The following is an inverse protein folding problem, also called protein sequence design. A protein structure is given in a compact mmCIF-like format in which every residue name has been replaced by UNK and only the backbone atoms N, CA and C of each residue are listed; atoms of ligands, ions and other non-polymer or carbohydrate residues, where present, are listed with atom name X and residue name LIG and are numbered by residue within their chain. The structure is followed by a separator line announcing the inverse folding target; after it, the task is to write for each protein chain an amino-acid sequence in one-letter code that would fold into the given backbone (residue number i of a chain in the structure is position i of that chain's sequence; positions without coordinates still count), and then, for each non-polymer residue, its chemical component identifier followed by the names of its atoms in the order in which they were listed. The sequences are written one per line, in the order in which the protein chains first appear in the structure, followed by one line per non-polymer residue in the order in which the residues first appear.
data_IF_306561773317
#
_entry.id   IF_306561773317
#
_cell.length_a   1.000
_cell.length_b   1.000
_cell.length_c   1.000
_cell.angle_alpha   90.00
_cell.angle_beta   90.00
_cell.angle_gamma   90.00
#
_symmetry.space_group_name_H-M   'P 1'
#
loop_
_entity.id
_entity.type
_entity.pdbx_description
1 polymer ?
#
# COMPACT_ATOMS: atom_id res chain seq x y z
N UNK A 1 4.92 7.53 -25.01
CA UNK A 1 5.83 7.83 -25.77
C UNK A 1 7.23 9.02 -26.27
N UNK A 2 7.08 9.68 -24.97
CA UNK A 2 8.56 10.49 -24.83
C UNK A 2 9.60 9.90 -24.59
N UNK A 3 9.86 8.72 -23.89
CA UNK A 3 10.82 8.03 -23.02
C UNK A 3 11.27 7.26 -24.01
N UNK A 4 11.09 6.85 -25.64
CA UNK A 4 11.75 6.42 -26.76
C UNK A 4 12.76 7.43 -27.43
N UNK A 5 11.81 8.75 -27.15
CA UNK A 5 13.15 10.22 -28.27
C UNK A 5 14.23 10.52 -26.94
N UNK A 6 13.87 10.38 -26.10
CA UNK A 6 14.88 10.72 -24.39
C UNK A 6 16.15 9.59 -24.72
N UNK A 7 15.88 8.43 -24.89
CA UNK A 7 16.83 7.11 -24.95
C UNK A 7 17.50 7.28 -26.23
N UNK A 8 17.15 7.49 -27.29
CA UNK A 8 17.13 7.90 -28.71
C UNK A 8 18.87 8.91 -28.52
N UNK A 9 18.73 10.46 -27.92
CA UNK A 9 19.08 11.03 -27.81
C UNK A 9 20.28 10.92 -26.90
N UNK A 10 20.22 10.19 -26.01
CA UNK A 10 21.65 9.72 -25.00
C UNK A 10 22.45 8.85 -25.65
N UNK A 11 21.85 8.09 -26.23
CA UNK A 11 22.57 6.65 -27.04
C UNK A 11 23.34 7.32 -28.44
N UNK A 12 22.74 8.61 -28.44
CA UNK A 12 23.64 9.65 -30.17
C UNK A 12 24.70 10.21 -29.30
N UNK A 13 24.36 10.88 -28.11
CA UNK A 13 25.39 11.69 -27.87
C UNK A 13 26.85 10.91 -27.12
N UNK A 14 26.40 9.78 -26.48
CA UNK A 14 27.90 8.86 -25.99
C UNK A 14 28.71 8.63 -26.82
N UNK A 15 28.24 7.90 -27.92
CA UNK A 15 29.32 7.22 -29.03
C UNK A 15 30.10 5.56 -28.64
N UNK A 16 29.89 5.11 -29.30
CA UNK A 16 30.62 3.66 -29.24
C UNK A 16 29.58 2.72 -28.66
N UNK A 17 30.63 1.39 -28.27
CA UNK A 17 30.08 0.34 -27.48
C UNK A 17 29.20 0.66 -26.52
N UNK A 18 29.51 1.64 -25.43
CA UNK A 18 29.35 1.81 -24.45
C UNK A 18 27.62 2.48 -24.15
N UNK A 19 27.59 2.99 -25.40
CA UNK A 19 26.09 3.89 -25.72
C UNK A 19 25.20 2.62 -26.29
N UNK A 20 25.17 1.58 -26.35
CA UNK A 20 24.42 0.30 -27.08
C UNK A 20 24.07 -0.41 -25.45
N UNK A 21 25.26 -0.30 -24.65
CA UNK A 21 24.42 -1.01 -23.46
C UNK A 21 23.84 -0.22 -22.32
N UNK A 22 24.42 1.43 -22.32
CA UNK A 22 23.82 2.10 -21.03
C UNK A 22 22.16 2.82 -21.68
N UNK A 23 21.97 2.88 -22.83
CA UNK A 23 21.28 3.45 -23.33
C UNK A 23 19.91 3.07 -22.91
N UNK A 24 19.51 1.05 -23.15
CA UNK A 24 18.58 0.43 -22.53
C UNK A 24 18.34 0.65 -21.38
N UNK A 25 19.36 0.13 -20.60
CA UNK A 25 19.56 0.64 -19.25
C UNK A 25 19.12 2.02 -18.58
N UNK A 26 19.38 3.10 -18.89
CA UNK A 26 19.10 4.46 -18.80
C UNK A 26 17.74 4.58 -18.87
N UNK A 27 16.99 3.90 -19.91
CA UNK A 27 15.65 4.30 -20.98
C UNK A 27 14.78 3.16 -19.59
N UNK A 28 15.09 2.09 -19.28
CA UNK A 28 14.55 1.10 -18.64
C UNK A 28 14.68 1.72 -17.21
N UNK A 29 15.22 2.41 -17.37
CA UNK A 29 15.36 3.24 -15.23
C UNK A 29 14.84 4.44 -15.46
N UNK A 30 14.51 4.80 -16.65
CA UNK A 30 14.28 6.17 -16.57
C UNK A 30 12.37 5.85 -16.61
N UNK A 31 11.96 4.93 -17.62
CA UNK A 31 10.72 4.52 -17.39
C UNK A 31 10.20 3.90 -16.26
N UNK A 32 10.70 3.21 -15.64
CA UNK A 32 10.67 2.66 -14.68
C UNK A 32 10.49 3.74 -13.06
N UNK A 33 11.73 4.86 -13.31
CA UNK A 33 11.33 6.41 -12.27
C UNK A 33 10.44 6.91 -12.71
N UNK A 34 9.80 7.31 -13.91
CA UNK A 34 8.46 8.10 -14.09
C UNK A 34 7.64 7.41 -14.29
N UNK A 35 7.45 5.98 -13.96
CA UNK A 35 6.42 4.99 -13.39
C UNK A 35 5.97 4.99 -11.91
N UNK A 36 7.42 4.73 -11.56
CA UNK A 36 7.83 4.99 -9.48
C UNK A 36 7.40 6.94 -9.56
N UNK A 37 7.20 7.97 -10.30
CA UNK A 37 6.63 9.38 -10.08
C UNK A 37 5.30 9.06 -10.15
N UNK A 38 4.28 8.25 -9.59
CA UNK A 38 2.78 8.40 -9.56
C UNK A 38 3.08 9.97 -8.87
N UNK A 39 2.02 10.83 -9.58
CA UNK A 39 1.82 12.24 -8.91
C UNK A 39 1.70 12.23 -7.14
N UNK A 40 2.84 12.67 -6.22
CA UNK A 40 2.52 12.52 -4.92
C UNK A 40 1.00 13.02 -4.26
N UNK A 41 0.30 13.54 -5.04
CA UNK A 41 -1.32 13.82 -4.42
C UNK A 41 -2.11 12.86 -5.02
N UNK A 42 -1.43 11.85 -6.21
CA UNK A 42 -2.40 11.13 -6.67
C UNK A 42 -2.05 9.75 -5.22
N UNK A 43 -0.82 9.51 -4.97
CA UNK A 43 -0.26 8.64 -4.01
C UNK A 43 -0.61 9.05 -2.71
N UNK A 44 -0.69 10.79 -2.14
CA UNK A 44 -1.40 10.80 -0.85
C UNK A 44 -2.20 10.50 -1.32
N UNK A 45 -3.37 10.98 -1.51
CA UNK A 45 -5.20 10.41 -2.12
C UNK A 45 -5.70 8.80 -1.75
N UNK A 46 -4.74 8.11 -2.35
CA UNK A 46 -4.80 6.56 -2.50
C UNK A 46 -4.56 6.11 -1.21
N UNK A 47 -3.49 6.29 -0.10
CA UNK A 47 -3.08 6.24 0.77
C UNK A 47 -3.88 6.49 1.98
N UNK A 48 -4.46 7.95 1.92
CA UNK A 48 -5.58 8.48 2.78
C UNK A 48 -7.15 7.20 2.50
N UNK A 49 -7.29 6.82 0.97
CA UNK A 49 -8.65 6.44 0.78
C UNK A 49 -7.82 4.82 1.47
N UNK A 50 -6.97 4.35 1.67
CA UNK A 50 -6.59 2.62 2.00
C UNK A 50 -6.27 3.45 3.73
N UNK A 51 -6.58 4.01 4.34
CA UNK A 51 -5.94 4.19 5.51
C UNK A 51 -7.59 4.15 6.47
N UNK A 52 -8.33 5.29 5.70
CA UNK A 52 -9.58 5.35 6.28
C UNK A 52 -10.79 4.28 5.90
N UNK A 53 -10.67 3.28 5.15
CA UNK A 53 -11.22 1.98 4.59
C UNK A 53 -11.69 1.42 5.93
N UNK A 54 -11.06 1.28 6.96
CA UNK A 54 -11.12 0.38 8.00
C UNK A 54 -12.28 0.85 9.03
N UNK A 55 -11.95 2.05 9.05
CA UNK A 55 -12.56 3.32 10.11
C UNK A 55 -14.06 3.54 9.28
N UNK A 56 -14.00 3.45 7.89
CA UNK A 56 -15.35 3.12 6.81
C UNK A 56 -15.92 1.75 7.45
N UNK A 57 -15.72 0.63 7.07
CA UNK A 57 -16.28 -0.43 7.49
C UNK A 57 -16.89 -0.39 8.98
N UNK A 58 -16.38 0.11 9.89
CA UNK A 58 -16.19 -0.24 11.25
C UNK A 58 -17.37 0.94 11.50
N UNK A 59 -17.63 2.23 11.21
CA UNK A 59 -18.91 2.77 11.04
C UNK A 59 -20.29 2.63 10.27
N UNK A 60 -19.48 2.24 9.57
CA UNK A 60 -20.92 1.73 8.53
C UNK A 60 -21.63 0.41 9.35
N UNK A 61 -21.01 -0.91 9.87
CA UNK A 61 -21.21 -1.52 11.02
C UNK A 61 -21.81 -1.30 11.71
N UNK A 62 -21.59 -0.43 12.40
CA UNK A 62 -22.22 0.30 13.67
C UNK A 62 -23.16 0.79 13.33
N UNK A 63 -23.54 1.96 12.33
CA UNK A 63 -24.81 2.14 11.33
C UNK A 63 -25.69 1.09 11.41
N UNK A 64 -25.65 0.30 10.70
CA UNK A 64 -26.09 -1.08 10.54
C UNK A 64 -26.75 -1.82 11.59
N UNK A 65 -25.84 -2.25 12.69
CA UNK A 65 -26.63 -2.84 13.73
C UNK A 65 -27.32 -1.87 14.79
N UNK A 66 -27.36 -0.46 14.46
CA UNK A 66 -28.21 0.35 14.84
C UNK A 66 -29.48 0.56 14.37
N UNK A 67 -29.96 -0.59 13.11
CA UNK A 67 -31.19 -0.70 12.20
C UNK A 67 -30.73 0.67 11.08
N UNK A 68 -30.12 1.06 10.56
CA UNK A 68 -30.06 2.39 9.71
C UNK A 68 -30.03 1.91 8.08
N UNK A 69 -30.75 2.17 7.44
CA UNK A 69 -31.08 1.67 5.86
C UNK A 69 -29.55 1.86 5.58
N UNK A 70 -29.24 1.12 4.75
CA UNK A 70 -27.62 1.00 3.66
C UNK A 70 -26.93 2.29 3.11
N UNK A 71 -28.16 2.88 2.26
CA UNK A 71 -28.02 3.79 1.67
C UNK A 71 -27.66 5.61 2.26
N UNK A 72 -28.61 5.21 4.14
CA UNK A 72 -28.65 6.35 4.71
C UNK A 72 -26.85 6.13 5.47
N UNK A 73 -26.75 4.97 5.92
CA UNK A 73 -25.39 4.97 6.47
C UNK A 73 -24.53 4.67 5.68
N UNK A 74 -24.23 4.62 4.70
CA UNK A 74 -23.49 5.40 3.87
C UNK A 74 -22.70 7.00 3.34
N UNK A 75 -24.17 7.36 3.66
CA UNK A 75 -24.06 9.18 3.34
C UNK A 75 -23.58 9.64 5.28
N UNK A 76 -23.87 9.22 5.82
CA UNK A 76 -23.67 9.38 7.32
C UNK A 76 -22.06 9.31 7.42
N UNK A 77 -21.60 8.26 6.67
CA UNK A 77 -20.04 7.89 7.15
C UNK A 77 -18.82 8.45 6.19
N UNK A 78 -19.81 8.83 5.05
CA UNK A 78 -19.10 9.41 4.08
C UNK A 78 -18.93 10.90 4.63
N UNK A 79 -19.75 11.14 5.17
CA UNK A 79 -19.89 12.81 5.85
C UNK A 79 -19.27 13.27 7.45
N UNK A 80 -19.09 11.79 7.91
CA UNK A 80 -18.18 11.69 9.24
C UNK A 80 -16.92 11.76 8.91
N UNK A 81 -16.61 10.76 7.68
CA UNK A 81 -15.14 10.74 7.13
C UNK A 81 -14.19 11.91 6.64
N UNK A 82 -14.73 12.58 5.46
CA UNK A 82 -14.44 13.10 4.88
C UNK A 82 -12.92 12.64 3.31
N UNK A 83 -12.89 13.96 3.15
CA UNK A 83 -11.84 13.17 2.09
C UNK A 83 -12.31 12.30 1.16
N UNK A 84 -10.90 11.95 -0.03
CA UNK A 84 -11.21 11.18 -0.96
C UNK A 84 -12.40 9.69 -0.55
N UNK A 85 -12.13 9.25 0.12
CA UNK A 85 -13.13 7.94 0.66
C UNK A 85 -14.40 8.12 0.52
N UNK A 86 -14.70 9.78 1.78
CA UNK A 86 -16.15 9.96 1.15
C UNK A 86 -16.41 10.13 0.35
N UNK A 87 -16.02 11.07 -0.63
CA UNK A 87 -16.86 11.23 -2.36
C UNK A 87 -17.44 9.74 -2.66
N UNK A 88 -16.50 8.75 -2.98
CA UNK A 88 -16.53 7.28 -2.86
C UNK A 88 -17.82 6.93 -2.43
N UNK A 89 -17.76 7.10 -0.77
CA UNK A 89 -18.91 6.26 -0.09
C UNK A 89 -20.21 6.90 -0.51
N UNK A 90 -20.07 8.31 -0.66
CA UNK A 90 -21.08 9.42 -0.80
C UNK A 90 -22.06 9.06 -2.49
N UNK A 91 -21.32 8.61 -3.11
CA UNK A 91 -21.64 8.15 -4.19
C UNK A 91 -22.01 6.74 -4.19
N UNK A 92 -21.90 6.02 -3.33
CA UNK A 92 -22.70 4.87 -3.14
C UNK A 92 -23.73 4.88 -2.59
N UNK A 93 -24.16 5.49 -1.41
CA UNK A 93 -24.96 6.00 -0.90
C UNK A 93 -26.36 7.27 -1.86
N UNK A 94 -25.82 7.31 -2.62
CA UNK A 94 -26.64 8.35 -3.54
C UNK A 94 -27.42 7.28 -4.58
N UNK A 95 -26.13 6.65 -5.06
CA UNK A 95 -26.88 5.25 -6.23
C UNK A 95 -28.17 4.40 -5.62
N UNK A 96 -27.61 4.18 -4.60
CA UNK A 96 -28.22 3.35 -3.71
C UNK A 96 -29.51 4.03 -3.38
N UNK A 97 -30.24 5.23 -2.90
CA UNK A 97 -30.96 6.10 -2.25
C UNK A 97 -31.80 6.36 -4.14
N UNK A 98 -31.07 6.52 -4.88
CA UNK A 98 -31.84 6.26 -6.00
C UNK A 98 -32.43 5.56 -6.65
N UNK A 99 -32.46 4.55 -6.33
CA UNK A 99 -32.97 3.00 -6.77
C UNK A 99 -31.56 1.85 -7.37
N UNK A 100 -30.47 2.53 -7.36
CA UNK A 100 -29.59 2.04 -8.33
C UNK A 100 -29.28 0.50 -7.43
N UNK A 101 -28.98 -0.37 -8.83
CA UNK A 101 -28.72 -2.07 -7.87
C UNK A 101 -27.35 -1.38 -6.91
N UNK A 102 -26.80 -2.70 -6.13
CA UNK A 102 -26.24 -2.75 -4.86
C UNK A 102 -24.64 -3.06 -6.29
N UNK A 103 -24.40 -4.03 -7.11
CA UNK A 103 -23.40 -4.08 -7.91
C UNK A 103 -22.90 -2.55 -8.60
N UNK A 104 -24.13 -1.59 -9.16
CA UNK A 104 -23.34 0.02 -9.37
C UNK A 104 -22.85 0.50 -8.28
N UNK A 105 -23.53 0.49 -7.00
CA UNK A 105 -23.70 1.55 -6.40
C UNK A 105 -22.04 1.25 -5.42
N UNK A 106 -21.52 -0.11 -4.69
CA UNK A 106 -20.50 -0.51 -4.87
C UNK A 106 -19.53 -0.42 -5.43
N UNK A 107 -19.44 -0.53 -7.20
CA UNK A 107 -18.42 -0.38 -7.78
C UNK A 107 -17.57 0.65 -8.02
N UNK A 108 -17.74 2.38 -7.45
CA UNK A 108 -17.60 3.05 -7.04
C UNK A 108 -16.11 3.03 -5.81
N UNK A 109 -15.93 1.92 -4.98
CA UNK A 109 -14.87 1.62 -4.03
C UNK A 109 -14.07 0.60 -4.25
N UNK A 110 -14.69 -0.22 -5.90
CA UNK A 110 -13.97 -1.88 -6.04
C UNK A 110 -12.56 -0.86 -6.58
N UNK A 111 -12.38 0.11 -6.94
CA UNK A 111 -10.99 0.70 -7.60
C UNK A 111 -9.97 0.80 -6.51
N UNK A 112 -10.51 0.95 -4.89
CA UNK A 112 -9.74 1.15 -4.06
C UNK A 112 -8.94 0.12 -3.38
N UNK A 113 -7.76 0.30 -3.17
CA UNK A 113 -6.99 -0.95 -2.90
C UNK A 113 -7.41 -1.49 -1.69
N UNK A 114 -7.64 -2.88 -1.28
CA UNK A 114 -8.27 -3.37 0.11
C UNK A 114 -9.89 -3.25 0.26
N UNK A 115 -10.51 -3.05 -0.85
CA UNK A 115 -12.29 -2.54 -0.80
C UNK A 115 -12.67 -4.16 -0.95
N UNK A 116 -12.07 -4.79 -1.88
CA UNK A 116 -12.71 -5.92 -2.81
C UNK A 116 -13.92 -6.78 -1.79
N UNK A 117 -12.87 -7.30 -0.42
CA UNK A 117 -13.49 -8.06 0.23
C UNK A 117 -15.27 -7.02 0.64
N UNK A 118 -15.21 -6.09 0.70
CA UNK A 118 -16.23 -5.55 1.62
C UNK A 118 -16.94 -5.36 0.61
N UNK A 119 -16.82 -4.98 -0.70
CA UNK A 119 -17.53 -4.77 -1.98
C UNK A 119 -18.06 -6.11 -2.40
N UNK A 120 -17.96 -7.26 -2.10
CA UNK A 120 -18.10 -8.37 -2.50
C UNK A 120 -19.40 -8.94 -1.64
N UNK A 121 -18.67 -8.76 -0.16
CA UNK A 121 -19.50 -8.57 0.74
C UNK A 121 -21.22 -8.14 0.71
N UNK A 122 -20.65 -6.39 0.52
CA UNK A 122 -22.02 -5.91 0.51
C UNK A 122 -23.17 -6.58 -1.00
N UNK A 123 -22.26 -6.37 -1.81
CA UNK A 123 -23.08 -6.94 -3.21
C UNK A 123 -23.91 -8.41 -2.56
N UNK A 124 -23.31 -8.98 -1.84
CA UNK A 124 -23.74 -10.56 -1.36
C UNK A 124 -24.93 -10.30 -0.46
N UNK A 125 -24.74 -9.56 0.02
CA UNK A 125 -25.98 -9.30 1.46
C UNK A 125 -26.33 -7.89 1.00
N UNK A 126 -27.01 -7.64 -0.23
CA UNK A 126 -27.61 -6.67 -0.58
C UNK A 126 -29.44 -6.56 -0.57
N UNK A 127 -29.81 -7.57 -0.75
CA UNK A 127 -31.25 -8.24 0.10
C UNK A 127 -31.01 -8.34 1.20
N UNK A 128 -30.49 -8.12 2.60
CA UNK A 128 -30.34 -8.60 4.05
C UNK A 128 -29.77 -7.39 4.47
N UNK A 129 -30.18 -5.97 5.02
CA UNK A 129 -29.21 -5.23 6.00
C UNK A 129 -28.84 -5.92 7.12
N UNK A 130 -29.22 -6.89 7.82
CA UNK A 130 -28.59 -7.53 8.65
C UNK A 130 -27.15 -8.33 8.34
N UNK A 131 -27.64 -9.19 7.61
CA UNK A 131 -26.39 -9.87 6.76
C UNK A 131 -25.05 -9.49 6.57
N UNK A 132 -25.93 -8.13 6.02
CA UNK A 132 -24.19 -6.85 5.51
C UNK A 132 -23.76 -6.56 7.05
N UNK A 133 -24.10 -6.09 7.94
CA UNK A 133 -24.17 -5.72 9.22
C UNK A 133 -23.26 -6.94 9.78
N UNK A 134 -23.61 -7.48 9.54
CA UNK A 134 -22.79 -9.10 10.25
C UNK A 134 -21.43 -9.88 9.75
N UNK A 135 -21.59 -9.09 8.26
CA UNK A 135 -20.08 -9.24 7.31
C UNK A 135 -19.36 -8.34 7.40
N UNK A 136 -19.90 -7.15 7.23
CA UNK A 136 -18.98 -6.12 7.96
C UNK A 136 -18.29 -5.37 9.62
N UNK A 137 -19.04 -6.07 10.01
CA UNK A 137 -18.53 -6.67 11.52
C UNK A 137 -16.99 -7.66 11.38
N UNK A 138 -17.40 -8.76 10.82
CA UNK A 138 -16.04 -9.78 10.40
C UNK A 138 -15.22 -9.05 10.06
N UNK A 139 -15.47 -7.91 8.59
CA UNK A 139 -14.81 -7.46 7.87
C UNK A 139 -13.47 -6.25 8.70
N UNK A 140 -14.43 -5.88 10.00
CA UNK A 140 -13.77 -4.65 10.87
C UNK A 140 -12.92 -5.52 11.60
N UNK A 141 -13.05 -6.50 11.70
CA UNK A 141 -12.17 -7.56 13.18
C UNK A 141 -10.82 -8.08 12.24
N UNK A 142 -11.49 -8.59 11.16
CA UNK A 142 -10.20 -8.57 9.94
C UNK A 142 -9.07 -7.43 9.52
N UNK A 143 -9.39 -6.42 9.07
CA UNK A 143 -8.87 -5.32 9.03
C UNK A 143 -8.14 -4.94 10.28
N UNK A 144 -8.50 -4.70 11.87
CA UNK A 144 -8.02 -4.72 12.93
C UNK A 144 -7.10 -5.46 12.99
N UNK A 145 -6.95 -6.52 12.66
CA UNK A 145 -5.92 -7.40 12.92
C UNK A 145 -5.02 -7.37 12.14
N UNK A 146 -4.99 -7.33 10.35
CA UNK A 146 -4.61 -6.67 9.26
C UNK A 146 -3.36 -5.83 10.05
N UNK A 147 -4.11 -4.37 10.60
CA UNK A 147 -3.51 -3.30 10.71
C UNK A 147 -2.30 -3.37 12.06
N UNK A 148 -3.00 -4.48 12.99
CA UNK A 148 -2.20 -4.70 14.15
C UNK A 148 -1.08 -5.69 13.70
N UNK A 149 -1.10 -6.59 12.95
CA UNK A 149 -0.09 -7.47 12.25
C UNK A 149 0.94 -6.81 11.44
N UNK A 150 0.46 -5.68 10.78
CA UNK A 150 1.17 -4.77 9.79
C UNK A 150 2.23 -3.83 10.79
N UNK A 151 1.53 -3.29 11.97
CA UNK A 151 2.36 -2.12 12.69
C UNK A 151 3.67 -3.71 13.32
N UNK A 152 3.22 -4.42 13.99
CA UNK A 152 3.82 -5.41 14.55
C UNK A 152 5.54 -5.72 13.39
N UNK A 153 4.90 -5.76 12.01
CA UNK A 153 6.00 -6.40 10.67
C UNK A 153 7.02 -5.13 10.96
N UNK A 154 6.27 -4.34 10.75
CA UNK A 154 7.41 -2.82 10.85
C UNK A 154 7.88 -2.85 11.95
N UNK A 155 7.58 -2.22 13.46
CA UNK A 155 8.39 -2.83 14.11
C UNK A 155 9.89 -3.97 14.18
N UNK A 156 9.21 -5.45 13.95
CA UNK A 156 10.41 -5.95 13.56
C UNK A 156 12.05 -5.71 12.33
N UNK A 157 10.97 -5.15 11.16
CA UNK A 157 11.71 -4.15 10.16
C UNK A 157 12.85 -3.49 11.12
N UNK A 158 11.78 -2.78 11.74
CA UNK A 158 12.78 -1.46 12.81
C UNK A 158 14.10 -2.10 13.49
N UNK A 159 13.96 -3.15 13.93
CA UNK A 159 14.93 -3.89 14.78
C UNK A 159 15.98 -4.44 13.38
N UNK A 160 15.73 -5.43 12.68
CA UNK A 160 16.59 -5.58 11.94
C UNK A 160 17.36 -4.17 10.79
N UNK A 161 17.21 -3.07 10.92
CA UNK A 161 17.32 -2.02 10.13
C UNK A 161 18.27 -1.45 11.09
N UNK A 162 17.97 -1.47 12.18
CA UNK A 162 19.27 -0.69 13.62
C UNK A 162 20.27 -1.61 14.10
N UNK A 163 20.17 -3.10 13.75
CA UNK A 163 21.46 -4.40 14.47
C UNK A 163 21.94 -4.12 12.92
N UNK A 164 21.67 -4.08 11.23
CA UNK A 164 22.19 -4.10 10.35
C UNK A 164 23.50 -3.27 10.47
N UNK A 165 23.53 -2.02 10.68
CA UNK A 165 24.73 -0.87 10.44
C UNK A 165 25.56 -1.34 11.65
N UNK A 166 24.88 -1.71 12.80
CA UNK A 166 25.67 -1.98 14.19
C UNK A 166 26.73 -3.05 13.59
N UNK A 167 25.99 -4.19 12.96
CA UNK A 167 27.02 -5.41 12.67
C UNK A 167 28.05 -5.40 11.69
N UNK A 168 27.43 -4.43 10.87
CA UNK A 168 28.44 -3.73 9.30
C UNK A 168 29.44 -2.77 9.78
N UNK A 169 29.44 -2.42 11.06
CA UNK A 169 30.31 -1.23 11.87
C UNK A 169 31.42 -2.16 12.59
N UNK A 170 30.87 -3.20 13.27
CA UNK A 170 31.57 -4.29 13.81
C UNK A 170 32.15 -5.45 13.51
N UNK A 171 31.55 -6.00 12.91
CA UNK A 171 32.77 -6.69 11.77
C UNK A 171 34.16 -6.62 10.78
N UNK A 172 34.12 -5.21 10.73
CA UNK A 172 35.25 -4.43 10.11
C UNK A 172 36.50 -4.69 11.45
N UNK A 173 36.06 -4.01 12.30
CA UNK A 173 36.88 -3.87 13.88
C UNK A 173 36.93 -4.85 14.48
N UNK A 174 36.03 -6.04 14.34
CA UNK A 174 36.23 -7.32 15.20
C UNK A 174 37.65 -7.96 14.22
N UNK A 175 37.43 -8.22 12.66
CA UNK A 175 38.62 -8.56 11.43
C UNK A 175 40.25 -7.51 12.35
N UNK A 176 39.93 -6.28 12.27
CA UNK A 176 41.16 -6.20 12.25
C UNK A 176 41.74 -5.82 13.85
N UNK A 177 40.83 -5.89 14.89
CA UNK A 177 41.34 -6.46 16.40
C UNK A 177 41.55 -7.13 16.60
N UNK A 178 40.79 -8.52 16.13
CA UNK A 178 41.05 -9.51 16.77
C UNK A 178 40.95 -10.79 15.92
N UNK A 179 41.03 -10.78 14.68
CA UNK A 179 41.19 -11.63 13.74
C UNK A 179 42.95 -11.58 13.35
N UNK A 180 43.36 -10.82 12.65
CA UNK A 180 44.40 -10.38 11.93
C UNK A 180 45.61 -10.45 13.01
N UNK A 181 45.63 -10.26 14.36
CA UNK A 181 46.69 -10.53 15.02
C UNK A 181 46.75 -12.40 15.45
N UNK A 182 45.59 -12.63 15.22
CA UNK A 182 45.68 -14.38 15.81
C UNK A 182 46.09 -15.03 14.80
N UNK A 183 46.15 -14.48 13.31
CA UNK A 183 46.21 -15.57 11.89
C UNK A 183 47.18 -14.95 12.17
N UNK A 184 48.26 -13.71 12.40
CA UNK A 184 49.94 -13.17 12.26
C UNK A 184 50.91 -14.00 13.28
N UNK A 185 50.54 -14.18 14.40
CA UNK A 185 50.83 -15.15 15.18
C UNK A 185 51.00 -16.39 15.32
N UNK A 186 50.07 -16.86 14.71
CA UNK A 186 50.12 -18.44 14.49
C UNK A 186 50.90 -19.01 12.67
N UNK A 187 50.74 -17.97 12.05
CA UNK A 187 51.91 -18.02 10.35
C UNK A 187 52.93 -17.92 10.92
N UNK A 188 53.19 -17.02 12.04
CA UNK A 188 54.49 -16.68 12.50
C UNK A 188 55.37 -18.25 13.27
N UNK A 189 54.53 -18.48 13.83
CA UNK A 189 54.69 -19.99 14.33
C UNK A 189 55.37 -21.00 13.67
N UNK A 190 54.61 -21.42 12.60
CA UNK A 190 55.02 -22.57 11.69
C UNK A 190 56.03 -22.11 10.70
N UNK A 191 56.31 -20.82 10.21
CA UNK A 191 57.60 -20.55 9.30
C UNK A 191 58.43 -20.03 9.76
#
# INVERSE_FOLDING_TARGET
MGAGLAALAVAVVVGGWAGLFVGPLAGLAADRLLRRIEPREVRERRLRETADLPLAADLLAAALRAGAPVDRSALAVAEALGGPLADRLGRVGRTLNLGGTPTEAWAHLRTVPGAGSLVDAAIRSSNSGAALAGALTRLADDLRAERSTSAEASARRAGVLIVLPLGLCFLPAFILAGLVPVIVAVLGDVL
#
